data_IF_744874513550
#
_entry.id   IF_744874513550
#
_cell.length_a   1.000
_cell.length_b   1.000
_cell.length_c   1.000
_cell.angle_alpha   90.00
_cell.angle_beta   90.00
_cell.angle_gamma   90.00
#
_symmetry.space_group_name_H-M   'P 1'
#
loop_
_entity.id
_entity.type
_entity.pdbx_description
1 polymer ?
#
# COMPACT_ATOMS: atom_id res chain seq x y z
N UNK A 1 -3.67 -11.12 -20.50
CA UNK A 1 -2.88 -11.02 -20.18
C UNK A 1 -2.03 -10.28 -18.84
N UNK A 2 -1.54 -10.83 -18.41
CA UNK A 2 -1.15 -9.70 -16.75
C UNK A 2 -0.47 -8.04 -16.97
N UNK A 3 -0.69 -7.77 -16.41
CA UNK A 3 -0.31 -5.93 -16.48
C UNK A 3 1.52 -5.97 -16.62
N UNK A 4 1.85 -5.50 -17.65
CA UNK A 4 3.80 -5.32 -17.55
C UNK A 4 3.67 -4.21 -16.25
N UNK A 5 5.34 -4.54 -16.10
CA UNK A 5 5.90 -3.67 -14.85
C UNK A 5 6.04 -4.74 -13.52
N UNK A 6 6.51 -3.38 -12.96
CA UNK A 6 7.15 -4.44 -11.73
C UNK A 6 5.91 -4.21 -10.06
N UNK A 7 5.61 -4.79 -9.45
CA UNK A 7 4.94 -4.31 -8.03
C UNK A 7 5.38 -3.78 -7.10
N UNK A 8 5.08 -3.01 -6.76
CA UNK A 8 5.29 -2.03 -5.88
C UNK A 8 4.30 -2.68 -4.35
N UNK A 9 4.99 -2.94 -3.85
CA UNK A 9 4.65 -3.30 -2.77
C UNK A 9 5.09 -2.75 -1.23
N UNK A 10 3.99 -2.07 -0.19
CA UNK A 10 4.46 -1.93 1.01
C UNK A 10 4.36 -2.65 1.86
N UNK A 11 4.99 -2.77 2.97
CA UNK A 11 5.60 -3.77 4.15
C UNK A 11 6.08 -5.08 3.78
N UNK A 12 6.68 -4.55 2.70
CA UNK A 12 7.12 -6.53 2.17
C UNK A 12 7.74 -6.97 2.99
N UNK A 13 8.92 -6.34 4.12
CA UNK A 13 10.24 -6.87 5.01
C UNK A 13 9.29 -7.52 6.07
N UNK A 14 8.42 -8.18 6.43
CA UNK A 14 7.75 -8.91 7.38
C UNK A 14 6.09 -9.47 7.31
N UNK A 15 6.19 -10.26 8.38
CA UNK A 15 4.35 -10.14 8.14
C UNK A 15 3.96 -11.30 6.68
N UNK A 16 2.83 -10.70 6.48
CA UNK A 16 1.98 -11.43 5.29
C UNK A 16 3.04 -10.27 4.40
N UNK A 17 3.35 -9.07 4.45
CA UNK A 17 4.06 -9.01 3.20
C UNK A 17 5.26 -9.59 2.86
N UNK A 18 5.83 -10.15 3.81
CA UNK A 18 7.18 -10.62 3.57
C UNK A 18 6.73 -12.13 3.03
N UNK A 19 5.59 -12.90 3.31
CA UNK A 19 4.80 -14.11 2.45
C UNK A 19 4.65 -13.44 1.15
N UNK A 20 3.89 -12.40 0.40
CA UNK A 20 3.55 -11.96 -0.34
C UNK A 20 4.65 -11.65 -1.31
N UNK A 21 5.57 -11.18 -0.77
CA UNK A 21 6.97 -10.77 -1.51
C UNK A 21 7.87 -12.48 -2.28
N UNK A 22 8.07 -13.37 -1.40
CA UNK A 22 8.07 -14.45 -1.45
C UNK A 22 7.33 -14.96 -2.98
N UNK A 23 5.41 -15.16 -2.76
CA UNK A 23 4.98 -15.51 -3.68
C UNK A 23 4.87 -14.72 -5.02
N UNK A 24 5.12 -13.77 -4.52
CA UNK A 24 5.30 -12.84 -6.21
C UNK A 24 6.93 -12.62 -6.77
N UNK A 25 7.85 -13.51 -5.70
CA UNK A 25 9.37 -13.59 -6.91
C UNK A 25 9.23 -14.67 -7.39
N UNK A 26 8.53 -15.96 -6.80
CA UNK A 26 7.97 -17.23 -7.03
C UNK A 26 7.68 -16.99 -8.48
N UNK A 27 6.95 -16.14 -8.53
CA UNK A 27 5.36 -16.09 -9.47
C UNK A 27 6.47 -15.13 -11.09
N UNK A 28 7.85 -15.12 -10.69
CA UNK A 28 8.44 -14.13 -11.51
C UNK A 28 8.31 -12.51 -11.65
N UNK A 29 7.52 -12.38 -10.56
CA UNK A 29 7.42 -10.71 -10.75
C UNK A 29 8.67 -10.11 -10.28
N UNK A 30 8.95 -8.64 -10.93
CA UNK A 30 9.74 -7.69 -10.12
C UNK A 30 9.29 -6.59 -9.25
N UNK A 31 9.78 -6.87 -8.30
CA UNK A 31 9.14 -6.24 -6.71
C UNK A 31 9.85 -4.67 -6.24
N UNK A 32 9.24 -3.87 -6.11
CA UNK A 32 9.59 -2.75 -5.20
C UNK A 32 9.19 -2.85 -4.29
N UNK A 33 9.98 -2.74 -3.09
CA UNK A 33 9.83 -2.38 -1.76
C UNK A 33 9.71 -1.49 -1.13
N UNK A 34 7.97 -0.85 -0.32
CA UNK A 34 8.45 0.12 0.38
C UNK A 34 8.26 -0.02 1.68
N UNK A 35 9.11 0.09 2.76
CA UNK A 35 8.94 -0.16 4.37
C UNK A 35 9.88 0.65 4.99
N UNK A 36 9.67 0.86 6.06
CA UNK A 36 10.92 1.28 7.46
C UNK A 36 11.91 0.88 7.74
N UNK A 37 11.81 -0.85 7.32
CA UNK A 37 12.55 -1.97 7.68
C UNK A 37 13.55 -2.19 6.35
N UNK A 38 14.54 -3.13 6.57
CA UNK A 38 15.21 -3.52 5.41
C UNK A 38 14.59 -4.64 4.44
N UNK A 39 15.15 -4.34 3.21
CA UNK A 39 15.06 -5.16 2.28
C UNK A 39 14.67 -6.42 2.05
N UNK A 40 13.78 -6.96 1.78
CA UNK A 40 13.35 -8.41 1.78
C UNK A 40 14.80 -8.76 0.58
N UNK A 41 15.22 -10.14 0.78
CA UNK A 41 15.83 -10.52 -0.16
C UNK A 41 15.12 -10.66 -1.22
N UNK A 42 14.20 -11.01 -1.49
CA UNK A 42 13.10 -10.97 -2.85
C UNK A 42 13.06 -9.62 -3.32
N UNK A 43 13.30 -8.68 -2.69
CA UNK A 43 12.88 -7.34 -3.74
C UNK A 43 13.76 -6.82 -4.90
N UNK A 44 13.34 -6.22 -5.67
CA UNK A 44 14.31 -6.24 -7.11
C UNK A 44 14.45 -4.88 -6.79
N UNK A 45 14.18 -3.88 -5.77
CA UNK A 45 14.36 -2.43 -5.32
C UNK A 45 13.97 -2.14 -4.24
N UNK A 46 14.48 -1.52 -3.79
CA UNK A 46 13.77 -0.73 -1.49
C UNK A 46 13.98 0.67 -1.51
N UNK A 47 13.10 1.35 -0.92
CA UNK A 47 13.00 2.31 -0.92
C UNK A 47 12.38 2.29 0.72
N UNK A 48 13.50 3.08 1.82
CA UNK A 48 12.80 3.37 3.18
C UNK A 48 11.74 4.52 2.92
N UNK A 49 10.45 3.92 3.53
CA UNK A 49 9.33 4.45 3.32
C UNK A 49 8.31 4.28 4.48
N UNK A 50 8.50 5.82 5.36
CA UNK A 50 7.35 5.38 6.40
C UNK A 50 6.20 6.59 6.21
N UNK A 51 5.17 5.27 5.82
CA UNK A 51 3.57 6.12 5.70
C UNK A 51 2.85 6.87 6.54
N UNK A 52 3.67 7.16 7.64
CA UNK A 52 3.13 7.83 8.61
C UNK A 52 3.64 9.71 8.19
N UNK A 53 4.94 9.59 7.41
CA UNK A 53 5.60 11.08 7.39
C UNK A 53 5.25 11.13 5.50
N UNK A 54 4.05 12.42 5.56
CA UNK A 54 3.97 12.50 3.86
C UNK A 54 5.02 12.96 2.92
N UNK A 55 6.12 13.37 3.88
CA UNK A 55 7.92 13.70 3.33
C UNK A 55 8.17 13.10 2.94
N UNK A 56 8.39 11.64 3.83
CA UNK A 56 9.19 10.33 3.34
C UNK A 56 8.52 9.74 2.06
N UNK A 57 7.29 9.77 2.31
CA UNK A 57 6.29 9.32 0.89
C UNK A 57 6.24 10.08 -0.13
N UNK A 58 6.31 11.56 -0.59
CA UNK A 58 7.13 12.68 -1.48
C UNK A 58 8.32 11.98 -2.00
N UNK A 59 8.97 11.86 -1.03
CA UNK A 59 10.94 11.80 -1.38
C UNK A 59 10.66 9.62 -2.56
N UNK A 60 9.74 9.04 -1.88
CA UNK A 60 9.72 7.86 -2.46
C UNK A 60 9.16 7.46 -4.04
N UNK A 61 8.17 8.97 -3.76
CA UNK A 61 7.37 9.20 -5.50
C UNK A 61 8.22 10.01 -6.36
N UNK A 62 9.10 10.67 -5.82
CA UNK A 62 9.97 11.20 -6.97
C UNK A 62 10.88 10.66 -7.04
N UNK A 63 11.24 9.00 -7.23
CA UNK A 63 12.24 8.36 -7.42
C UNK A 63 11.33 7.41 -8.12
N UNK A 64 10.08 7.47 -8.28
CA UNK A 64 9.48 6.15 -8.58
C UNK A 64 9.26 6.87 -10.05
N UNK A 65 9.84 5.56 -11.14
CA UNK A 65 9.66 6.33 -12.64
C UNK A 65 9.13 4.45 -13.42
N UNK A 66 8.64 5.31 -14.59
CA UNK A 66 7.63 4.39 -15.17
C UNK A 66 6.12 3.90 -15.02
N UNK A 67 6.10 2.58 -15.81
CA UNK A 67 5.03 1.90 -15.40
C UNK A 67 4.69 0.75 -14.17
N UNK A 68 4.06 0.98 -13.60
CA UNK A 68 4.13 -0.59 -12.40
C UNK A 68 2.32 -1.29 -12.69
N UNK A 69 2.72 -2.43 -12.87
CA UNK A 69 1.48 -3.38 -12.59
C UNK A 69 0.49 -3.62 -11.49
N UNK A 70 1.00 -3.23 -10.60
CA UNK A 70 0.52 -3.19 -9.42
C UNK A 70 0.47 -2.19 -8.14
N UNK A 71 -0.06 -2.02 -7.46
CA UNK A 71 0.31 -1.47 -5.94
C UNK A 71 -0.62 -2.30 -4.70
N UNK A 72 0.43 -3.40 -4.10
CA UNK A 72 0.16 -3.85 -2.84
C UNK A 72 -0.02 -3.31 -1.73
N UNK A 73 -0.69 -2.50 -0.91
CA UNK A 73 -0.94 -1.78 0.06
C UNK A 73 -0.98 -2.91 1.36
N UNK A 74 0.26 -3.37 1.95
CA UNK A 74 0.46 -4.52 3.11
C UNK A 74 0.34 -3.87 4.17
N UNK A 75 1.31 -2.61 4.24
CA UNK A 75 1.77 -1.87 5.28
C UNK A 75 0.61 -1.56 6.41
N UNK A 76 0.84 -2.11 7.53
CA UNK A 76 -0.13 -1.23 8.71
C UNK A 76 0.53 -1.60 10.10
N UNK A 77 -0.15 -0.76 10.89
CA UNK A 77 0.15 -0.92 12.72
C UNK A 77 -1.09 -1.09 12.84
N UNK A 78 -0.82 -2.10 14.14
CA UNK A 78 -2.11 -2.60 15.13
C UNK A 78 -3.00 -1.39 15.34
N UNK A 79 -4.34 -1.61 16.14
CA UNK A 79 -4.91 -0.61 16.83
C UNK A 79 -4.39 -0.67 18.43
N UNK A 80 -3.12 -0.85 18.95
CA UNK A 80 -2.10 -0.86 19.96
C UNK A 80 -1.36 0.15 20.25
N UNK A 81 -0.89 0.77 19.38
CA UNK A 81 -0.20 1.62 19.02
C UNK A 81 -1.12 3.01 18.99
N UNK A 82 -0.21 4.32 19.24
CA UNK A 82 -1.44 5.26 19.38
C UNK A 82 -1.84 5.96 17.88
N UNK A 83 -3.33 6.33 18.31
CA UNK A 83 -4.36 7.06 17.13
C UNK A 83 -3.94 7.90 16.01
N UNK A 84 -3.12 8.49 16.01
CA UNK A 84 -2.06 9.17 15.04
C UNK A 84 -1.61 8.59 14.19
N UNK A 85 -0.49 7.70 14.59
CA UNK A 85 0.52 6.50 14.38
C UNK A 85 -0.88 5.90 13.43
N UNK A 86 -1.91 5.26 13.90
CA UNK A 86 -2.71 4.43 13.38
C UNK A 86 -3.30 5.07 11.67
N UNK A 87 -4.22 6.30 12.20
CA UNK A 87 -4.52 6.87 11.11
C UNK A 87 -3.70 7.55 10.06
N UNK A 88 -2.23 7.69 10.74
CA UNK A 88 -1.43 8.08 9.65
C UNK A 88 -0.94 7.25 8.53
N UNK A 89 -0.69 5.78 8.75
CA UNK A 89 -0.29 4.74 8.33
C UNK A 89 -0.92 3.80 7.61
N UNK A 90 -2.10 3.73 7.98
CA UNK A 90 -3.15 2.95 7.57
C UNK A 90 -4.42 3.78 7.11
N UNK A 91 -4.79 4.87 6.97
CA UNK A 91 -5.67 5.88 6.19
C UNK A 91 -4.54 7.06 5.42
N UNK A 92 -4.02 7.83 5.86
CA UNK A 92 -3.40 9.03 5.67
C UNK A 92 -2.34 8.63 4.26
N UNK A 93 -1.74 7.74 5.20
CA UNK A 93 -0.46 7.60 4.04
C UNK A 93 -0.35 6.74 2.99
N UNK A 94 -1.53 5.75 3.66
CA UNK A 94 -1.72 4.74 2.01
C UNK A 94 -2.94 5.56 1.13
N UNK A 95 -3.39 6.40 1.52
CA UNK A 95 -4.02 7.27 0.17
C UNK A 95 -3.02 8.20 -0.22
N UNK A 96 -2.43 9.09 0.49
CA UNK A 96 -1.40 9.83 0.08
C UNK A 96 -0.70 8.77 -1.22
N UNK A 97 0.27 8.07 -0.52
CA UNK A 97 1.08 7.10 -1.50
C UNK A 97 0.27 6.50 -2.77
N UNK A 98 -1.25 5.94 -2.85
CA UNK A 98 -2.20 5.44 -3.69
C UNK A 98 -2.18 6.78 -4.93
N UNK A 99 -2.69 8.00 -4.14
CA UNK A 99 -3.09 8.95 -5.10
C UNK A 99 -1.82 9.25 -5.72
N UNK A 100 -0.68 9.04 -5.31
CA UNK A 100 0.59 9.76 -5.90
C UNK A 100 1.16 9.17 -7.04
N UNK A 101 1.02 7.56 -6.82
CA UNK A 101 1.14 6.85 -8.08
C UNK A 101 0.14 6.25 -8.72
N UNK A 102 -1.24 6.62 -8.78
CA UNK A 102 -2.23 5.93 -9.33
C UNK A 102 -2.08 6.55 -10.99
N UNK A 103 -1.59 7.57 -11.57
CA UNK A 103 -1.09 7.34 -12.38
C UNK A 103 0.11 6.73 -13.49
N UNK A 104 0.65 6.24 -12.50
CA UNK A 104 1.87 5.48 -12.86
C UNK A 104 1.30 3.89 -13.04
N UNK A 105 0.36 3.39 -12.74
CA UNK A 105 -0.55 1.84 -12.46
C UNK A 105 -0.89 1.93 -13.87
N UNK A 106 -0.77 0.94 -15.01
CA UNK A 106 -0.60 0.33 -15.87
C UNK A 106 -1.99 0.01 -16.35
N UNK A 107 -2.67 0.49 -17.53
CA UNK A 107 -3.87 -0.60 -18.25
C UNK A 107 -3.73 -1.81 -17.65
N UNK A 108 -5.07 -2.00 -16.96
CA UNK A 108 -5.39 -3.53 -16.57
C UNK A 108 -4.40 -3.80 -14.94
N UNK A 109 -3.55 -2.75 -14.62
CA UNK A 109 -3.15 -3.46 -13.74
C UNK A 109 -3.89 -2.61 -12.19
N UNK A 110 -3.94 -3.10 -10.92
CA UNK A 110 -4.38 -3.56 -9.77
C UNK A 110 -3.70 -2.76 -8.75
N UNK A 111 -4.54 -1.91 -7.98
CA UNK A 111 -4.62 -1.46 -6.45
C UNK A 111 -5.34 -2.86 -5.55
N UNK A 112 -4.49 -3.50 -4.65
CA UNK A 112 -4.79 -4.03 -3.63
C UNK A 112 -4.79 -3.31 -2.27
N UNK A 113 -5.46 -3.46 -1.26
CA UNK A 113 -5.75 -3.13 0.28
C UNK A 113 -5.82 -4.20 0.82
N UNK A 114 -5.00 -4.19 1.64
CA UNK A 114 -5.31 -5.47 2.61
C UNK A 114 -5.96 -4.90 4.09
N UNK A 115 -6.53 -5.26 4.30
CA UNK A 115 -7.91 -4.81 5.37
C UNK A 115 -7.82 -5.50 6.72
N UNK A 116 -8.40 -5.33 7.70
CA UNK A 116 -8.60 -6.09 9.01
C UNK A 116 -9.71 -6.75 9.36
N UNK A 117 -9.59 -7.68 10.09
CA UNK A 117 -11.20 -8.02 10.41
C UNK A 117 -11.63 -7.48 11.88
N UNK A 118 -10.52 -6.20 12.54
CA UNK A 118 -11.19 -5.47 13.75
C UNK A 118 -11.99 -4.50 12.41
N UNK A 119 -11.68 -3.59 11.68
CA UNK A 119 -13.03 -2.90 10.90
C UNK A 119 -14.35 -3.72 11.03
N UNK A 120 -14.60 -4.47 11.24
CA UNK A 120 -15.90 -5.35 11.29
C UNK A 120 -16.83 -4.54 11.97
N UNK A 121 -15.86 -4.05 13.29
CA UNK A 121 -16.88 -3.13 14.57
C UNK A 121 -17.42 -1.78 13.86
N UNK A 122 -16.91 -1.38 13.03
CA UNK A 122 -17.06 -0.29 12.75
C UNK A 122 -18.99 0.08 12.69
N UNK A 123 -19.70 -0.90 12.83
CA UNK A 123 -20.89 -0.89 13.27
C UNK A 123 -21.38 -0.30 14.25
N UNK A 124 -20.74 -0.72 15.35
CA UNK A 124 -21.09 -0.33 16.77
C UNK A 124 -21.03 0.76 17.08
N UNK A 125 -19.86 1.92 16.34
CA UNK A 125 -19.31 2.79 16.18
C UNK A 125 -20.13 4.08 15.20
N UNK A 126 -20.97 3.52 14.68
CA UNK A 126 -21.73 4.12 13.10
C UNK A 126 -22.40 5.89 13.87
N UNK A 127 -22.93 5.81 14.85
CA UNK A 127 -23.74 6.49 15.42
C UNK A 127 -22.66 8.15 15.41
N UNK A 128 -21.44 7.93 15.63
CA UNK A 128 -20.33 8.52 15.48
C UNK A 128 -19.38 9.25 14.23
N UNK A 129 -19.77 8.49 13.18
CA UNK A 129 -19.08 8.09 11.81
C UNK A 129 -20.10 8.94 11.22
N UNK A 130 -19.66 10.33 10.87
CA UNK A 130 -20.47 11.01 9.91
C UNK A 130 -20.87 9.92 8.54
N UNK A 131 -22.04 10.25 7.75
CA UNK A 131 -22.02 9.58 6.60
C UNK A 131 -21.22 9.55 5.46
N UNK A 132 -20.11 8.07 5.64
CA UNK A 132 -19.41 8.40 4.33
C UNK A 132 -20.04 8.16 2.95
N UNK A 133 -20.32 8.81 2.34
CA UNK A 133 -20.71 9.02 0.97
C UNK A 133 -19.70 7.58 0.49
N UNK A 134 -20.63 6.61 0.27
CA UNK A 134 -20.36 5.73 -0.26
C UNK A 134 -18.43 6.35 -1.24
N UNK A 135 -17.65 5.38 -1.14
CA UNK A 135 -16.41 6.10 -2.08
C UNK A 135 -16.72 5.40 -3.29
N UNK A 136 -16.32 6.58 -4.53
CA UNK A 136 -16.48 6.46 -5.74
C UNK A 136 -15.30 5.71 -6.11
N UNK A 137 -15.59 4.72 -6.56
CA UNK A 137 -14.97 3.71 -7.50
C UNK A 137 -14.41 4.57 -8.31
N UNK A 138 -13.43 4.69 -8.90
CA UNK A 138 -12.74 4.94 -9.47
C UNK A 138 -12.71 4.12 -10.39
N UNK A 139 -13.43 3.42 -11.57
CA UNK A 139 -13.54 2.87 -11.95
C UNK A 139 -12.77 3.87 -13.91
N UNK A 140 -11.51 3.41 -14.31
CA UNK A 140 -11.10 3.75 -15.25
C UNK A 140 -11.90 3.02 -16.28
N UNK A 141 -12.67 3.78 -17.06
CA UNK A 141 -13.10 3.31 -18.69
C UNK A 141 -12.14 2.89 -19.61
#
# INVERSE_FOLDING_TARGET
MAAEGAVILTGGSTGIGAATAKALAKAGREIINLDIKEAPQEASAHFHCDLADPSSIDSVLGKLEGTFASLLNVAGVPGTVDKDTVVGVNTLGLRHLTDGIWDQIADKGTVVNVASVAGNQWKNVSPYIPSFSTPRIMLRA
#
